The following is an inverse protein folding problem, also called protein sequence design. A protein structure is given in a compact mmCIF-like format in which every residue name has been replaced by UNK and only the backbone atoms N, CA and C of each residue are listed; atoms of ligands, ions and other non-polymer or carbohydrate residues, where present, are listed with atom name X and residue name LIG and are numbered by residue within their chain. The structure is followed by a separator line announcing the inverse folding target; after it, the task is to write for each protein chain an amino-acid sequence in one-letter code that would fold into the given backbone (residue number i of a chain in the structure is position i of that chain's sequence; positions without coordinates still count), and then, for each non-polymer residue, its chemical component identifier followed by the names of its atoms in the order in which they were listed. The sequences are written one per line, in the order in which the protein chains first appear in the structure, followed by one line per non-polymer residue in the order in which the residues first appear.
data_IF_299892286700
#
_entry.id   IF_299892286700
#
_cell.length_a   1.000
_cell.length_b   1.000
_cell.length_c   1.000
_cell.angle_alpha   90.00
_cell.angle_beta   90.00
_cell.angle_gamma   90.00
#
_symmetry.space_group_name_H-M   'P 1'
#
loop_
_entity.id
_entity.type
_entity.pdbx_description
1 polymer ?
#
# COMPACT_ATOMS: atom_id res chain seq x y z
N UNK A 1 21.42 -6.50 9.60
CA UNK A 1 20.81 -7.37 9.74
C UNK A 1 19.61 -8.30 8.77
N UNK A 2 19.06 -7.54 8.55
CA UNK A 2 17.96 -7.79 7.23
C UNK A 2 18.68 -8.70 6.19
N UNK A 3 19.48 -8.24 5.76
CA UNK A 3 20.27 -8.83 4.60
C UNK A 3 20.57 -10.13 4.62
N UNK A 4 21.27 -10.83 5.52
CA UNK A 4 21.64 -12.09 5.81
C UNK A 4 20.91 -13.33 6.04
N UNK A 5 19.15 -12.62 6.95
CA UNK A 5 18.16 -13.15 7.12
C UNK A 5 17.62 -13.60 5.61
N UNK A 6 17.39 -12.57 4.61
CA UNK A 6 16.67 -12.63 3.55
C UNK A 6 17.66 -13.48 2.77
N UNK A 7 18.97 -13.45 2.66
CA UNK A 7 19.82 -14.52 1.68
C UNK A 7 19.25 -15.95 1.89
N UNK A 8 19.39 -16.10 3.57
CA UNK A 8 19.25 -17.83 4.44
C UNK A 8 18.04 -18.29 3.89
N UNK A 9 16.89 -17.44 4.17
CA UNK A 9 15.80 -17.79 3.58
C UNK A 9 15.50 -18.14 2.24
N UNK A 10 15.85 -17.39 1.08
CA UNK A 10 16.07 -17.26 -0.57
C UNK A 10 16.81 -18.61 -0.77
N UNK A 11 17.45 -19.05 0.49
CA UNK A 11 18.88 -20.22 -0.25
C UNK A 11 17.69 -21.12 0.29
N UNK A 12 17.04 -21.75 1.11
CA UNK A 12 16.13 -22.73 1.87
C UNK A 12 15.22 -22.64 0.91
N UNK A 13 14.41 -21.88 0.67
CA UNK A 13 13.29 -21.61 -0.63
C UNK A 13 13.71 -21.84 -2.02
N UNK A 14 14.76 -21.75 -2.07
CA UNK A 14 15.44 -22.43 -3.60
C UNK A 14 15.42 -23.62 -3.90
N UNK A 15 16.27 -24.40 -2.39
CA UNK A 15 15.82 -25.76 -2.51
C UNK A 15 14.85 -26.47 -2.34
N UNK A 16 13.93 -26.39 -1.52
CA UNK A 16 12.28 -26.63 -1.57
C UNK A 16 12.31 -26.89 -3.32
N UNK A 17 11.68 -25.54 -3.99
CA UNK A 17 11.22 -25.24 -5.23
C UNK A 17 12.27 -26.53 -5.79
N UNK A 18 13.39 -26.65 -6.05
CA UNK A 18 14.21 -27.60 -6.67
C UNK A 18 13.50 -29.07 -6.79
N UNK A 19 13.32 -29.52 -5.04
CA UNK A 19 13.02 -30.42 -4.71
C UNK A 19 11.38 -30.58 -5.10
N UNK A 20 10.50 -30.08 -5.03
CA UNK A 20 9.42 -29.57 -5.56
C UNK A 20 9.18 -29.90 -7.03
N UNK A 21 10.14 -29.84 -7.66
CA UNK A 21 10.00 -29.57 -9.75
C UNK A 21 10.19 -31.29 -9.67
N UNK A 22 10.91 -31.85 -8.80
CA UNK A 22 11.52 -33.38 -9.23
C UNK A 22 9.91 -34.34 -9.04
N UNK A 23 9.60 -33.43 -8.18
CA UNK A 23 8.28 -34.27 -7.23
C UNK A 23 7.02 -33.78 -7.82
N UNK A 24 7.26 -33.24 -8.92
CA UNK A 24 5.87 -32.48 -9.17
C UNK A 24 4.95 -32.15 -8.45
N UNK A 25 5.31 -30.84 -7.85
CA UNK A 25 4.47 -30.60 -6.34
C UNK A 25 4.81 -29.17 -6.46
N UNK A 26 4.89 -28.49 -7.82
CA UNK A 26 5.66 -27.26 -7.72
C UNK A 26 4.47 -26.29 -7.58
N UNK A 27 4.79 -24.98 -6.98
CA UNK A 27 3.96 -24.02 -6.89
C UNK A 27 3.47 -23.37 -8.48
N UNK A 28 2.54 -23.08 -8.99
CA UNK A 28 2.41 -22.47 -9.77
C UNK A 28 2.71 -21.26 -9.82
N UNK A 29 2.60 -20.53 -9.06
CA UNK A 29 3.80 -19.50 -8.58
C UNK A 29 4.08 -19.63 -6.84
N UNK A 30 4.91 -18.69 -6.76
CA UNK A 30 5.98 -18.48 -5.24
C UNK A 30 6.21 -17.08 -5.63
N UNK A 31 5.82 -15.92 -4.34
CA UNK A 31 6.10 -14.88 -3.55
C UNK A 31 6.36 -14.59 -2.57
N UNK A 32 7.71 -13.99 -2.20
CA UNK A 32 7.49 -13.56 -1.14
C UNK A 32 7.78 -12.36 -0.78
N UNK A 33 7.32 -11.71 0.90
CA UNK A 33 7.68 -10.42 1.10
C UNK A 33 8.55 -10.56 2.35
N UNK A 34 9.46 -10.04 2.64
CA UNK A 34 10.12 -10.75 4.13
C UNK A 34 9.98 -12.00 4.75
N UNK A 35 9.05 -12.39 5.81
CA UNK A 35 8.74 -13.17 5.79
C UNK A 35 7.10 -14.21 5.50
N UNK A 36 6.51 -13.25 4.60
CA UNK A 36 4.95 -13.73 4.20
C UNK A 36 5.42 -14.38 3.06
N UNK A 37 4.63 -15.56 2.38
CA UNK A 37 4.78 -16.19 1.45
C UNK A 37 3.46 -16.19 0.75
N UNK A 38 3.45 -16.19 -0.75
CA UNK A 38 1.83 -16.27 -1.13
C UNK A 38 2.40 -17.09 -2.45
N UNK A 39 1.47 -18.44 -2.53
CA UNK A 39 2.35 -19.53 -3.18
C UNK A 39 0.39 -20.06 -3.68
N UNK A 40 0.73 -20.72 -5.35
CA UNK A 40 -0.38 -21.22 -5.71
C UNK A 40 -0.05 -22.63 -6.20
N UNK A 41 -1.33 -23.57 -5.77
CA UNK A 41 -1.07 -25.02 -6.20
C UNK A 41 -2.26 -25.57 -7.32
N UNK A 42 -1.85 -26.20 -8.12
CA UNK A 42 -3.29 -27.16 -8.51
C UNK A 42 -4.61 -28.08 -7.89
N UNK A 43 -3.58 -28.39 -6.75
CA UNK A 43 -4.67 -29.16 -5.92
C UNK A 43 -4.32 -28.81 -4.34
N UNK A 44 -4.72 -29.04 -2.93
CA UNK A 44 -4.59 -28.93 -1.86
C UNK A 44 -3.23 -30.18 -1.46
N UNK A 45 -3.61 -31.10 -2.21
CA UNK A 45 -2.23 -32.02 -2.24
C UNK A 45 -1.15 -31.74 -2.19
N UNK A 46 -0.61 -31.46 -3.45
CA UNK A 46 0.32 -30.65 -4.34
C UNK A 46 0.83 -29.87 -3.09
N UNK A 47 0.21 -28.38 -2.44
CA UNK A 47 0.23 -27.78 -1.79
C UNK A 47 0.87 -28.42 -0.64
N UNK A 48 0.47 -29.40 0.25
CA UNK A 48 1.04 -30.18 1.45
C UNK A 48 2.02 -30.74 1.61
N UNK A 49 2.12 -31.89 -0.07
CA UNK A 49 3.35 -32.15 -0.42
C UNK A 49 4.64 -31.03 0.01
N UNK A 50 4.53 -29.76 -0.79
CA UNK A 50 5.35 -28.77 -0.73
C UNK A 50 5.72 -27.95 0.28
N UNK A 51 4.45 -27.83 1.42
CA UNK A 51 4.73 -27.48 3.01
C UNK A 51 5.49 -28.55 3.68
N UNK A 52 5.81 -29.62 3.42
CA UNK A 52 6.58 -31.02 4.01
C UNK A 52 7.67 -30.85 3.67
N UNK A 53 8.05 -30.69 2.39
CA UNK A 53 9.49 -30.32 1.39
C UNK A 53 9.67 -28.86 2.10
N UNK A 54 9.32 -27.61 2.38
CA UNK A 54 10.10 -26.58 2.95
C UNK A 54 10.64 -26.84 4.47
N UNK A 55 9.60 -27.69 5.03
CA UNK A 55 9.48 -27.89 6.63
C UNK A 55 10.98 -29.02 7.03
N UNK A 56 11.08 -29.63 5.67
CA UNK A 56 12.10 -30.04 6.20
C UNK A 56 13.69 -29.73 5.61
N UNK A 57 13.87 -27.96 5.31
CA UNK A 57 14.75 -27.84 5.01
C UNK A 57 15.57 -27.62 5.86
N UNK A 58 15.53 -27.04 6.99
CA UNK A 58 16.05 -26.80 8.53
C UNK A 58 15.46 -26.82 9.36
N UNK A 59 15.80 -27.72 10.41
CA UNK A 59 15.14 -27.68 11.32
C UNK A 59 14.42 -26.49 12.71
N UNK A 60 14.92 -25.86 12.49
CA UNK A 60 14.52 -24.59 13.44
C UNK A 60 13.72 -23.88 12.67
N UNK A 61 13.38 -23.68 11.46
CA UNK A 61 12.38 -23.13 10.62
C UNK A 61 11.46 -24.09 10.30
N UNK A 62 9.92 -23.72 10.62
CA UNK A 62 8.44 -24.23 10.16
C UNK A 62 7.79 -23.51 9.73
N UNK A 63 7.42 -23.78 8.76
CA UNK A 63 6.05 -22.80 7.85
C UNK A 63 4.99 -23.48 8.05
N UNK A 64 4.21 -22.69 7.94
CA UNK A 64 2.47 -23.03 8.14
C UNK A 64 2.03 -21.76 6.80
N UNK A 65 1.19 -22.47 6.79
CA UNK A 65 -0.02 -22.37 5.62
C UNK A 65 -1.58 -21.66 6.16
N UNK A 66 -1.77 -20.68 5.57
CA UNK A 66 -3.79 -20.16 5.69
C UNK A 66 -3.74 -20.67 4.33
N UNK A 67 -5.35 -21.46 4.11
CA UNK A 67 -5.79 -21.81 3.28
C UNK A 67 -7.19 -20.45 2.69
N UNK A 68 -7.23 -20.59 1.96
CA UNK A 68 -8.56 -20.02 1.37
C UNK A 68 -9.85 -20.48 1.91
N UNK A 69 -10.60 -19.22 2.43
CA UNK A 69 -11.66 -19.62 3.33
C UNK A 69 -13.09 -20.19 2.33
N UNK A 70 -13.96 -20.15 3.24
CA UNK A 70 -15.37 -21.07 2.33
C UNK A 70 -16.05 -20.34 0.76
N UNK A 71 -15.27 -18.57 1.07
CA UNK A 71 -15.60 -17.89 0.14
C UNK A 71 -14.76 -17.56 -0.85
N UNK A 72 -13.47 -18.28 -1.29
CA UNK A 72 -12.42 -18.62 -2.04
C UNK A 72 -11.33 -17.46 -2.04
N UNK A 73 -11.24 -16.40 -0.55
CA UNK A 73 -10.69 -15.50 0.01
C UNK A 73 -9.65 -15.43 0.79
N UNK A 74 -8.36 -15.41 0.85
CA UNK A 74 -7.08 -15.19 1.23
C UNK A 74 -6.55 -14.29 1.41
N UNK A 75 -6.11 -13.55 2.74
CA UNK A 75 -5.52 -12.17 3.46
C UNK A 75 -3.99 -12.58 2.95
N UNK A 76 -3.32 -11.53 2.33
CA UNK A 76 -1.73 -11.23 2.05
C UNK A 76 -1.31 -10.22 1.78
N UNK A 77 -0.50 -9.72 3.39
CA UNK A 77 -0.57 -8.49 3.86
C UNK A 77 -1.87 -7.41 3.54
N UNK A 78 -1.72 -5.98 3.25
CA UNK A 78 -2.81 -5.63 3.50
C UNK A 78 -3.68 -5.68 2.70
N UNK A 79 -3.84 -6.80 1.66
CA UNK A 79 -4.60 -7.08 0.47
C UNK A 79 -5.22 -8.38 0.71
N UNK A 80 -6.33 -8.56 0.33
CA UNK A 80 -7.62 -9.49 0.47
C UNK A 80 -7.74 -10.07 -0.65
N UNK A 81 -7.13 -11.17 -1.38
CA UNK A 81 -7.72 -11.87 -2.50
C UNK A 81 -8.53 -12.81 -2.81
N UNK A 82 -9.92 -12.66 -3.93
CA UNK A 82 -10.46 -13.37 -3.49
C UNK A 82 -10.45 -14.06 -5.23
N UNK A 83 -10.33 -15.50 -5.15
CA UNK A 83 -9.95 -16.52 -6.29
C UNK A 83 -12.31 -16.75 -6.72
N UNK A 84 -12.13 -15.81 -8.13
CA UNK A 84 -13.20 -15.84 -9.06
C UNK A 84 -13.88 -17.21 -9.67
N UNK A 85 -12.71 -18.22 -9.54
CA UNK A 85 -12.56 -19.29 -10.58
C UNK A 85 -12.57 -19.18 -12.12
N UNK A 86 -12.08 -18.13 -12.40
CA UNK A 86 -12.58 -17.78 -13.82
C UNK A 86 -11.07 -17.51 -14.29
N UNK A 87 -9.94 -17.78 -13.59
CA UNK A 87 -8.33 -17.34 -13.31
C UNK A 87 -8.34 -16.24 -13.46
N UNK A 88 -9.22 -15.61 -12.83
CA UNK A 88 -9.02 -14.17 -12.64
C UNK A 88 -9.14 -13.77 -11.30
N UNK A 89 -8.62 -12.87 -10.49
CA UNK A 89 -8.17 -12.49 -9.03
C UNK A 89 -9.34 -11.20 -8.98
N UNK A 90 -10.08 -10.87 -8.02
CA UNK A 90 -10.50 -9.85 -7.38
C UNK A 90 -9.59 -9.28 -5.99
N UNK A 91 -9.31 -8.29 -5.81
CA UNK A 91 -8.53 -7.82 -5.34
C UNK A 91 -9.08 -6.85 -4.43
N UNK A 92 -9.28 -6.46 -2.95
CA UNK A 92 -9.70 -5.68 -1.90
C UNK A 92 -8.62 -5.39 -0.70
N UNK A 93 -8.74 -3.97 -0.16
CA UNK A 93 -7.93 -3.83 1.01
C UNK A 93 -8.21 -4.66 2.13
N UNK A 94 -7.23 -5.74 2.74
CA UNK A 94 -7.60 -6.08 3.64
C UNK A 94 -7.07 -4.89 5.17
N UNK A 95 -8.16 -4.65 6.06
CA UNK A 95 -8.16 -4.03 7.39
C UNK A 95 -8.41 -4.76 8.39
N UNK A 96 -6.74 -4.90 9.35
CA UNK A 96 -7.36 -5.65 10.50
C UNK A 96 -8.68 -5.56 11.41
N UNK A 97 -8.96 -5.81 12.12
CA UNK A 97 -9.74 -5.42 12.74
C UNK A 97 -9.54 -4.63 14.15
N UNK A 98 -8.29 -4.43 14.53
CA UNK A 98 -7.96 -3.56 15.55
C UNK A 98 -7.87 -2.42 14.81
N UNK A 99 -7.85 -2.12 13.89
CA UNK A 99 -7.92 -0.36 13.24
C UNK A 99 -8.62 0.35 13.53
N UNK A 100 -7.89 1.61 14.45
CA UNK A 100 -8.63 2.66 15.51
C UNK A 100 -9.50 4.01 14.40
N UNK A 101 -9.22 3.77 13.08
CA UNK A 101 -9.56 4.63 11.73
C UNK A 101 -9.02 6.26 12.50
N UNK A 102 -7.70 6.12 12.98
CA UNK A 102 -7.28 7.75 13.42
C UNK A 102 -6.48 7.81 12.72
N UNK A 103 -6.79 9.02 12.26
CA UNK A 103 -6.30 9.92 10.51
C UNK A 103 -5.75 11.34 11.27
N UNK A 104 -5.04 12.44 10.54
CA UNK A 104 -4.26 13.89 10.70
C UNK A 104 -5.44 14.16 10.76
N UNK A 105 -6.04 15.28 12.07
CA UNK A 105 -6.97 16.05 12.20
C UNK A 105 -6.49 17.39 11.36
N UNK A 106 -7.60 17.80 11.12
CA UNK A 106 -7.53 19.26 10.29
C UNK A 106 -7.00 20.53 11.26
N UNK A 107 -6.94 20.44 12.27
CA UNK A 107 -6.82 21.15 13.29
C UNK A 107 -4.97 21.49 13.86
N UNK A 108 -4.74 19.91 13.87
CA UNK A 108 -3.32 19.22 14.16
C UNK A 108 -2.50 20.29 13.86
N UNK A 109 -2.43 21.58 13.21
CA UNK A 109 -0.73 22.15 12.67
C UNK A 109 -0.03 21.48 11.73
N UNK A 110 -1.13 21.02 11.02
CA UNK A 110 -0.32 20.26 9.86
C UNK A 110 -0.68 21.52 8.43
N UNK A 111 0.41 21.21 7.31
CA UNK A 111 -0.10 21.69 6.35
C UNK A 111 -1.13 21.21 5.39
N UNK A 112 -2.21 22.07 5.45
CA UNK A 112 -3.29 21.28 4.98
C UNK A 112 -2.96 20.27 3.82
N UNK A 113 -2.06 20.97 3.10
CA UNK A 113 -1.51 20.11 1.44
C UNK A 113 -1.41 18.98 1.51
N UNK A 114 -0.68 18.67 3.16
CA UNK A 114 0.44 17.04 3.80
C UNK A 114 -1.15 16.34 3.96
N UNK A 115 -2.18 16.79 4.65
CA UNK A 115 -3.55 16.21 5.10
C UNK A 115 -4.05 15.67 3.44
N UNK A 116 -3.96 16.56 2.39
CA UNK A 116 -4.68 16.28 1.32
C UNK A 116 -3.33 15.06 0.71
N UNK A 117 -2.29 15.61 0.52
CA UNK A 117 -1.61 14.49 0.37
C UNK A 117 -2.21 12.97 0.32
N UNK A 118 -2.07 13.01 2.04
CA UNK A 118 -2.41 11.49 2.72
C UNK A 118 -3.29 11.16 2.25
N UNK A 119 -4.45 11.71 1.98
CA UNK A 119 -5.92 11.47 1.72
C UNK A 119 -5.81 10.67 0.28
N UNK A 120 -4.92 11.61 -0.80
CA UNK A 120 -4.50 11.12 -2.24
C UNK A 120 -3.96 10.55 -1.93
N UNK A 121 -2.42 9.83 -1.13
CA UNK A 121 -1.89 8.38 -1.18
C UNK A 121 -2.95 7.42 -0.97
N UNK A 122 -3.97 7.61 0.08
CA UNK A 122 -4.87 6.44 0.20
C UNK A 122 -5.40 6.22 -1.21
N UNK A 123 -6.30 7.08 -1.61
CA UNK A 123 -7.28 7.09 -3.13
C UNK A 123 -6.13 6.40 -4.24
N UNK A 124 -4.76 6.59 -4.64
CA UNK A 124 -3.66 6.36 -5.05
C UNK A 124 -3.90 4.54 -4.94
N UNK A 125 -3.97 3.92 -3.50
CA UNK A 125 -3.56 3.14 -3.35
C UNK A 125 -4.79 1.97 -3.26
N UNK A 126 -6.15 2.94 -3.23
CA UNK A 126 -7.35 2.40 -3.63
C UNK A 126 -7.03 1.91 -4.98
N UNK A 127 -7.11 2.90 -5.69
CA UNK A 127 -7.03 2.55 -7.23
C UNK A 127 -6.40 1.41 -7.35
N UNK A 128 -4.93 1.25 -7.29
CA UNK A 128 -4.13 0.68 -7.41
C UNK A 128 -4.07 -0.70 -7.16
N UNK A 129 -5.01 -1.08 -6.21
CA UNK A 129 -5.00 -2.43 -5.23
C UNK A 129 -6.22 -2.63 -5.33
N UNK A 130 -7.89 -2.57 -5.63
CA UNK A 130 -8.96 -2.58 -5.67
C UNK A 130 -9.67 -3.06 -7.07
N UNK A 131 -10.34 -4.23 -7.13
CA UNK A 131 -10.53 -4.54 -8.40
C UNK A 131 -11.60 -3.09 -8.58
N UNK A 132 -11.94 -2.93 -10.13
CA UNK A 132 -13.16 -1.73 -10.11
C UNK A 132 -14.75 -1.89 -9.23
N UNK A 133 -14.90 -3.51 -9.13
CA UNK A 133 -16.02 -3.99 -8.24
C UNK A 133 -16.49 -3.11 -7.22
N UNK A 134 -14.84 -3.21 -6.02
CA UNK A 134 -14.24 -2.95 -4.75
C UNK A 134 -13.98 -1.35 -4.62
N UNK A 135 -13.64 -0.92 -5.90
CA UNK A 135 -12.98 0.74 -5.86
C UNK A 135 -13.85 1.37 -4.79
N UNK A 136 -14.90 1.96 -5.09
CA UNK A 136 -16.19 2.68 -5.28
C UNK A 136 -16.22 2.28 -3.63
N UNK A 137 -16.78 1.27 -3.09
CA UNK A 137 -16.64 0.76 -1.61
C UNK A 137 -15.50 1.35 -1.21
N UNK A 138 -14.20 1.15 -1.28
CA UNK A 138 -13.13 1.67 -0.62
C UNK A 138 -13.18 3.10 -0.51
N UNK A 139 -13.13 3.74 -1.55
CA UNK A 139 -13.00 5.22 -1.71
C UNK A 139 -14.67 5.62 -1.02
N UNK A 140 -15.47 5.32 -0.44
CA UNK A 140 -16.58 5.83 0.20
C UNK A 140 -16.41 5.80 1.65
N UNK A 141 -15.57 4.55 1.86
CA UNK A 141 -15.26 3.79 3.49
C UNK A 141 -14.27 4.80 3.83
N UNK A 142 -13.43 5.83 2.56
CA UNK A 142 -11.87 6.25 2.92
C UNK A 142 -12.68 7.94 3.13
N UNK A 143 -13.89 8.02 2.61
CA UNK A 143 -14.26 9.54 2.95
C UNK A 143 -14.55 9.59 4.42
N UNK A 144 -15.32 8.50 4.52
CA UNK A 144 -15.95 8.33 5.92
C UNK A 144 -15.26 8.11 7.30
N UNK A 145 -13.88 7.71 6.83
CA UNK A 145 -12.75 7.67 7.77
C UNK A 145 -12.20 9.50 8.16
N UNK A 146 -12.46 10.00 7.25
CA UNK A 146 -11.38 11.50 7.07
C UNK A 146 -12.84 12.46 7.83
N UNK A 147 -13.79 11.97 7.67
CA UNK A 147 -15.23 12.67 8.23
C UNK A 147 -15.06 12.07 9.62
N UNK A 148 -15.10 10.86 10.07
CA UNK A 148 -15.15 10.68 11.36
C UNK A 148 -14.06 11.75 12.33
N UNK A 149 -12.50 12.03 11.76
CA UNK A 149 -11.62 12.72 12.19
C UNK A 149 -11.90 14.40 11.68
N UNK A 150 -13.02 15.02 11.66
CA UNK A 150 -13.42 15.73 11.59
C UNK A 150 -13.47 16.88 10.08
N UNK A 151 -12.66 16.43 9.20
CA UNK A 151 -12.49 16.29 7.75
C UNK A 151 -14.19 16.94 7.02
N UNK A 152 -14.07 17.99 6.19
CA UNK A 152 -15.67 18.09 5.07
C UNK A 152 -15.87 17.35 4.60
N UNK A 153 -16.96 16.50 4.47
CA UNK A 153 -17.04 15.64 3.27
C UNK A 153 -17.23 16.27 1.95
N UNK A 154 -18.00 17.37 1.92
CA UNK A 154 -17.76 17.95 0.48
C UNK A 154 -16.31 18.26 -0.10
N UNK A 155 -15.62 19.01 1.05
CA UNK A 155 -13.85 18.47 0.56
C UNK A 155 -13.39 17.55 0.01
N UNK A 156 -13.57 16.66 0.84
CA UNK A 156 -13.06 15.22 0.48
C UNK A 156 -13.90 14.44 -1.15
N UNK A 157 -14.86 14.87 -1.33
CA UNK A 157 -15.89 14.47 -2.27
C UNK A 157 -15.03 14.84 -3.48
N UNK A 158 -15.00 16.59 -3.80
CA UNK A 158 -14.01 17.28 -4.78
C UNK A 158 -12.80 16.61 -5.02
N UNK A 159 -12.01 16.38 -3.76
CA UNK A 159 -10.91 15.84 -3.97
C UNK A 159 -10.91 14.42 -4.96
N UNK A 160 -11.60 13.66 -4.29
CA UNK A 160 -11.63 12.49 -4.75
C UNK A 160 -12.18 12.67 -6.25
N UNK A 161 -13.13 13.47 -7.28
CA UNK A 161 -13.62 13.59 -8.12
C UNK A 161 -12.32 13.94 -8.98
N UNK A 162 -12.00 15.50 -8.48
CA UNK A 162 -10.29 15.48 -9.14
C UNK A 162 -9.49 14.64 -9.76
N UNK A 163 -9.09 13.55 -8.53
CA UNK A 163 -7.81 12.80 -8.57
C UNK A 163 -8.42 12.03 -9.84
N UNK A 164 -9.67 10.97 -9.02
CA UNK A 164 -9.52 10.27 -10.41
C UNK A 164 -10.04 10.84 -12.12
N UNK A 165 -10.83 12.39 -12.22
CA UNK A 165 -10.41 12.77 -13.57
C UNK A 165 -9.23 13.27 -14.33
N UNK A 166 -8.33 13.42 -13.14
CA UNK A 166 -6.80 13.63 -13.04
C UNK A 166 -5.97 12.13 -13.80
N UNK A 167 -6.12 11.76 -15.15
CA UNK A 167 -5.08 10.64 -15.50
C UNK A 167 -4.13 10.69 -15.13
N UNK A 168 -2.97 9.84 -15.07
CA UNK A 168 -1.62 9.87 -14.28
C UNK A 168 -0.61 11.58 -15.30
N UNK A 169 -0.38 12.36 -14.80
CA UNK A 169 -0.12 13.39 -15.54
C UNK A 169 1.58 12.92 -15.82
N UNK A 170 2.32 12.73 -17.04
CA UNK A 170 3.73 12.30 -17.23
C UNK A 170 4.09 13.63 -16.80
N UNK A 171 4.68 13.59 -15.57
CA UNK A 171 6.13 14.31 -15.30
C UNK A 171 7.38 14.69 -16.11
N UNK A 172 6.60 15.65 -17.30
CA UNK A 172 7.56 16.02 -18.10
C UNK A 172 8.76 17.07 -17.41
N UNK A 173 9.89 16.20 -17.24
CA UNK A 173 11.40 17.15 -17.09
C UNK A 173 11.34 18.80 -17.18
N UNK A 174 10.86 19.49 -16.11
CA UNK A 174 10.79 20.75 -15.82
C UNK A 174 12.34 21.46 -16.07
N UNK A 175 12.82 22.54 -16.62
CA UNK A 175 14.26 22.68 -16.71
C UNK A 175 14.83 23.19 -15.22
N UNK A 176 15.75 22.98 -14.72
CA UNK A 176 16.57 23.50 -13.71
C UNK A 176 16.19 25.03 -13.12
N UNK A 177 15.28 25.08 -11.94
CA UNK A 177 14.98 26.03 -11.92
C UNK A 177 15.41 26.88 -10.95
N UNK A 178 16.44 28.08 -11.79
CA UNK A 178 17.80 28.96 -10.77
C UNK A 178 16.94 29.71 -10.58
N UNK A 179 15.43 29.99 -9.77
CA UNK A 179 15.21 31.12 -8.98
C UNK A 179 15.40 30.89 -7.56
N UNK A 180 16.15 31.97 -6.66
CA UNK A 180 16.23 32.41 -5.33
C UNK A 180 15.20 31.60 -4.67
N UNK A 181 15.14 30.61 -3.78
CA UNK A 181 14.32 29.81 -2.97
C UNK A 181 14.47 29.91 -1.62
N UNK A 182 13.73 29.98 -0.89
CA UNK A 182 13.84 29.58 0.96
C UNK A 182 13.20 28.44 1.09
N UNK A 183 13.38 27.65 1.83
CA UNK A 183 12.71 26.62 3.52
C UNK A 183 12.40 27.12 4.15
N UNK A 184 10.98 27.36 4.82
CA UNK A 184 10.27 27.58 6.21
C UNK A 184 9.45 26.77 6.55
N UNK A 185 9.64 26.20 7.77
CA UNK A 185 8.63 25.58 8.63
C UNK A 185 7.18 25.81 8.42
N UNK A 186 5.89 25.05 8.71
CA UNK A 186 5.01 25.36 8.28
C UNK A 186 4.54 25.71 10.02
N UNK A 187 4.21 27.29 9.78
CA UNK A 187 3.53 28.02 11.24
C UNK A 187 2.39 28.56 10.60
N UNK A 188 1.32 28.08 11.24
CA UNK A 188 -0.15 28.86 10.77
C UNK A 188 0.24 30.24 11.03
N UNK A 189 -0.45 30.90 10.08
CA UNK A 189 -0.69 32.51 9.91
C UNK A 189 0.73 33.21 9.92
N UNK A 190 1.48 33.00 10.92
CA UNK A 190 2.53 33.56 10.80
C UNK A 190 3.32 33.10 9.39
N UNK A 191 3.62 31.46 8.59
CA UNK A 191 4.51 31.17 8.11
C UNK A 191 3.39 32.03 6.72
N UNK A 192 2.46 32.11 6.54
CA UNK A 192 1.77 32.20 5.55
C UNK A 192 2.01 34.10 5.34
N UNK A 193 1.80 34.65 6.49
CA UNK A 193 2.35 36.05 6.28
C UNK A 193 3.58 36.44 5.40
N UNK A 194 4.53 35.52 6.21
CA UNK A 194 6.19 35.70 5.56
C UNK A 194 6.09 34.92 4.01
N UNK A 195 5.54 33.87 3.79
CA UNK A 195 5.44 33.55 2.50
C UNK A 195 4.85 35.05 1.47
N UNK A 196 3.73 35.33 1.97
CA UNK A 196 3.42 36.61 0.79
C UNK A 196 4.18 37.27 0.75
N UNK A 197 5.13 38.00 2.25
CA UNK A 197 6.22 38.54 2.07
C UNK A 197 7.54 38.58 1.02
N UNK A 198 8.06 37.48 1.22
CA UNK A 198 9.11 36.88 0.06
C UNK A 198 8.37 36.74 -1.14
N UNK A 199 7.09 36.35 -1.36
CA UNK A 199 6.86 36.21 -3.19
C UNK A 199 7.12 38.08 -3.60
N UNK A 200 6.90 38.62 -2.93
CA UNK A 200 6.44 39.82 -3.39
C UNK A 200 8.17 40.73 -3.65
N UNK A 201 9.24 39.87 -3.06
CA UNK A 201 10.76 40.17 -3.54
C UNK A 201 11.16 38.97 -4.48
N UNK A 202 10.49 38.08 -4.96
CA UNK A 202 10.20 37.21 -6.02
C UNK A 202 11.18 36.14 -5.38
N UNK A 203 11.24 35.97 -4.44
CA UNK A 203 11.40 34.93 -3.69
C UNK A 203 10.54 33.89 -3.50
N UNK A 204 10.87 32.55 -4.10
CA UNK A 204 10.43 31.01 -3.91
C UNK A 204 10.11 30.77 -2.54
N UNK A 205 9.14 30.17 -2.15
CA UNK A 205 8.78 29.57 -0.37
C UNK A 205 8.43 28.46 -0.90
N UNK A 206 9.18 27.44 -0.42
CA UNK A 206 8.74 26.05 0.03
C UNK A 206 8.54 25.52 1.46
N UNK A 207 7.26 25.55 1.90
CA UNK A 207 6.58 25.25 3.49
C UNK A 207 7.23 24.03 3.94
N UNK A 208 7.89 23.88 4.76
CA UNK A 208 8.25 21.84 4.92
C UNK A 208 7.10 21.84 6.10
N UNK A 209 6.61 20.39 6.26
CA UNK A 209 6.06 19.73 7.39
C UNK A 209 7.02 20.22 8.56
N UNK A 210 6.85 20.85 10.24
CA UNK A 210 7.85 20.17 11.33
C UNK A 210 7.55 19.20 11.49
#
# INVERSE_FOLDING_TARGET
MVVRVEAFLQNIERKALNIANIHTSEPKTYKRYVDDCHARFASIKQQQMFLNILNEQHPAIKYTVELENNLKQLNFLDINITNTGSRTYEFQIHKKEAITNVQLKPNSNINPNSIIGVFKGFLCRAKRICSQKHLQKEIDFLIDIFVENGHSKNILNNITIDYLKKGSKNTTFQPIDTQLFIKLPWIPIVGQKLCKEFRKQNIKVNQLPI
#
